data_IF_742917815719
#
_entry.id   IF_742917815719
#
_cell.length_a   1.000
_cell.length_b   1.000
_cell.length_c   1.000
_cell.angle_alpha   90.00
_cell.angle_beta   90.00
_cell.angle_gamma   90.00
#
_symmetry.space_group_name_H-M   'P 1'
#
loop_
_entity.id
_entity.type
_entity.pdbx_description
1 polymer ?
#
# COMPACT_ATOMS: atom_id res chain seq x y z
N UNK A 1 -4.87 -9.70 -6.38
CA UNK A 1 -5.97 -10.13 -7.29
C UNK A 1 -7.33 -9.98 -7.70
N UNK A 2 -7.73 -9.61 -9.48
CA UNK A 2 -8.65 -9.41 -9.46
C UNK A 2 -9.58 -10.28 -10.35
N UNK A 3 -11.02 -10.60 -10.04
CA UNK A 3 -11.20 -11.90 -11.03
C UNK A 3 -12.24 -10.80 -11.89
N UNK A 4 -12.38 -10.57 -13.02
CA UNK A 4 -12.96 -9.61 -13.79
C UNK A 4 -14.03 -11.41 -15.40
N UNK A 5 -14.91 -10.12 -15.22
CA UNK A 5 -15.78 -10.83 -16.28
C UNK A 5 -16.68 -9.61 -17.21
N UNK A 6 -17.12 -10.37 -18.32
CA UNK A 6 -18.49 -9.05 -18.77
C UNK A 6 -19.25 -9.48 -18.79
N UNK A 7 -19.95 -8.03 -18.62
CA UNK A 7 -21.67 -8.66 -17.48
C UNK A 7 -22.55 -8.58 -19.95
N UNK A 8 -24.01 -8.50 -19.32
CA UNK A 8 -24.68 -9.26 -20.05
C UNK A 8 -24.66 -8.34 -21.50
N UNK A 9 -24.44 -7.13 -21.08
CA UNK A 9 -24.38 -5.92 -21.75
C UNK A 9 -22.81 -5.28 -22.27
N UNK A 10 -22.00 -5.93 -22.03
CA UNK A 10 -20.81 -6.50 -22.60
C UNK A 10 -19.85 -5.32 -21.70
N UNK A 11 -20.16 -4.73 -20.36
CA UNK A 11 -19.42 -4.00 -19.33
C UNK A 11 -18.35 -5.16 -18.65
N UNK A 12 -17.29 -4.60 -18.57
CA UNK A 12 -16.32 -5.10 -17.99
C UNK A 12 -16.31 -5.30 -16.28
N UNK A 13 -16.52 -5.82 -15.89
CA UNK A 13 -16.81 -6.04 -14.26
C UNK A 13 -15.36 -6.57 -13.16
N UNK A 14 -15.29 -6.50 -12.28
CA UNK A 14 -14.31 -7.13 -11.66
C UNK A 14 -14.71 -6.79 -9.57
N UNK A 15 -14.28 -8.23 -9.47
CA UNK A 15 -14.22 -8.28 -7.70
C UNK A 15 -13.03 -8.33 -7.41
N UNK A 16 -12.73 -7.77 -6.17
CA UNK A 16 -11.30 -8.69 -5.76
C UNK A 16 -11.56 -9.26 -4.82
N UNK A 17 -11.39 -10.76 -4.95
CA UNK A 17 -11.59 -12.10 -3.68
C UNK A 17 -10.55 -12.03 -2.42
N UNK A 18 -9.71 -10.88 -2.26
CA UNK A 18 -9.19 -11.06 -1.10
C UNK A 18 -9.98 -10.36 0.22
N UNK A 19 -9.91 -10.48 0.91
CA UNK A 19 -10.88 -9.97 1.45
C UNK A 19 -9.79 -8.96 2.76
N UNK A 20 -8.57 -8.84 2.64
CA UNK A 20 -7.51 -8.01 3.19
C UNK A 20 -7.04 -7.04 2.32
N UNK A 21 -7.09 -5.71 2.92
CA UNK A 21 -6.15 -4.33 3.00
C UNK A 21 -4.45 -4.55 3.35
N UNK A 22 -3.90 -4.68 1.89
CA UNK A 22 -2.55 -5.34 2.55
C UNK A 22 -1.59 -3.55 1.69
N UNK A 23 -0.71 -2.95 2.99
CA UNK A 23 0.08 -2.00 1.94
C UNK A 23 1.84 -2.03 2.76
N UNK A 24 2.61 -0.95 2.18
CA UNK A 24 3.91 -1.09 2.78
C UNK A 24 3.71 -0.07 3.83
N UNK A 25 4.45 -0.07 4.95
CA UNK A 25 4.24 0.81 5.81
C UNK A 25 5.10 1.81 5.93
N UNK A 26 6.24 2.38 5.35
CA UNK A 26 7.48 3.22 5.64
C UNK A 26 7.03 4.15 4.45
N UNK A 27 6.41 5.19 4.82
CA UNK A 27 5.97 6.74 4.39
C UNK A 27 4.37 6.54 3.18
N UNK A 28 3.95 5.35 4.02
CA UNK A 28 2.33 5.92 4.94
C UNK A 28 1.88 6.83 5.83
N UNK A 29 1.37 7.99 5.74
CA UNK A 29 0.98 8.73 6.66
C UNK A 29 -0.34 9.24 6.37
N UNK A 30 -0.69 9.72 7.26
CA UNK A 30 -2.23 10.75 7.13
C UNK A 30 -2.20 11.86 6.13
N UNK A 31 -0.98 12.31 5.72
CA UNK A 31 -0.72 13.38 4.62
C UNK A 31 -0.38 12.64 3.26
N UNK A 32 0.19 11.23 3.33
CA UNK A 32 0.20 10.55 1.90
C UNK A 32 -0.42 9.60 1.64
N UNK A 33 -1.43 9.09 2.90
CA UNK A 33 -2.72 8.19 2.29
C UNK A 33 -3.55 8.44 3.51
N UNK A 34 -4.16 9.09 3.61
CA UNK A 34 -5.60 9.08 4.84
C UNK A 34 -6.27 8.08 5.22
N UNK A 35 -6.53 7.11 3.63
CA UNK A 35 -7.57 5.94 3.73
C UNK A 35 -6.85 4.84 4.48
N UNK A 36 -5.77 4.69 4.04
CA UNK A 36 -4.80 3.53 4.66
C UNK A 36 -4.78 4.02 6.10
N UNK A 37 -4.10 4.72 6.54
CA UNK A 37 -4.16 5.46 8.00
C UNK A 37 -5.61 4.65 8.75
N UNK A 38 -6.58 5.67 8.14
CA UNK A 38 -7.98 5.14 8.79
C UNK A 38 -8.04 3.61 9.06
N UNK A 39 -7.67 3.02 8.11
CA UNK A 39 -8.19 1.41 7.29
C UNK A 39 -7.42 0.92 8.55
N UNK A 40 -6.36 0.99 9.00
CA UNK A 40 -5.14 0.19 9.68
C UNK A 40 -5.10 0.52 11.50
N UNK A 41 -6.33 1.28 11.65
CA UNK A 41 -6.70 1.63 13.05
C UNK A 41 -7.04 0.50 14.07
N UNK A 42 -7.35 -0.90 13.42
CA UNK A 42 -7.86 -1.57 14.47
C UNK A 42 -7.71 -3.34 13.85
N UNK A 43 -7.48 -3.99 14.00
CA UNK A 43 -7.46 -5.56 13.79
C UNK A 43 -6.50 -5.99 12.67
N UNK A 44 -5.28 -5.12 12.56
CA UNK A 44 -4.36 -4.97 11.97
C UNK A 44 -3.31 -5.39 12.35
N UNK A 45 -2.74 -6.45 11.36
CA UNK A 45 -1.36 -7.26 11.73
C UNK A 45 -0.47 -6.13 10.70
N UNK A 46 0.65 -5.73 11.77
CA UNK A 46 2.05 -5.01 11.50
C UNK A 46 3.27 -6.19 11.35
N UNK A 47 3.64 -6.12 10.34
CA UNK A 47 5.34 -7.24 10.43
C UNK A 47 6.35 -5.96 9.97
N UNK A 48 7.51 -6.17 10.87
CA UNK A 48 8.96 -5.70 10.50
C UNK A 48 8.62 -4.37 11.04
N UNK A 49 7.52 -3.54 11.77
CA UNK A 49 7.57 -1.97 12.28
C UNK A 49 8.15 -1.82 13.47
N UNK A 50 8.69 -0.87 14.37
CA UNK A 50 9.14 -0.37 15.60
C UNK A 50 8.17 -0.25 16.37
N UNK A 51 8.22 -0.79 17.31
CA UNK A 51 7.57 -0.15 18.70
C UNK A 51 7.67 0.80 19.59
N UNK A 52 6.44 1.12 20.13
CA UNK A 52 6.44 2.69 20.92
C UNK A 52 6.34 1.87 22.27
N UNK A 53 6.81 2.64 23.46
CA UNK A 53 6.90 2.29 24.43
C UNK A 53 5.57 2.58 25.09
N UNK A 54 4.52 3.23 24.56
CA UNK A 54 2.95 3.36 24.90
C UNK A 54 2.20 2.04 24.07
N UNK A 55 2.85 1.44 23.57
CA UNK A 55 1.83 0.52 22.74
C UNK A 55 1.43 0.55 21.49
N UNK A 56 2.02 1.73 21.04
CA UNK A 56 2.00 2.22 19.01
C UNK A 56 2.89 1.31 18.36
N UNK A 57 2.91 1.92 17.03
CA UNK A 57 3.30 1.41 16.28
C UNK A 57 4.29 2.47 15.34
N UNK A 58 5.51 2.69 14.81
CA UNK A 58 5.97 3.16 14.33
C UNK A 58 7.25 2.97 13.11
N UNK A 59 7.39 3.84 11.78
CA UNK A 59 7.91 3.83 10.61
C UNK A 59 8.05 4.62 10.28
N UNK A 60 9.35 5.04 9.17
CA UNK A 60 9.30 5.70 8.63
C UNK A 60 8.42 7.04 7.59
N UNK A 61 7.84 8.12 7.76
CA UNK A 61 6.89 9.63 7.52
C UNK A 61 6.09 9.31 8.29
N UNK A 62 6.50 8.81 9.74
CA UNK A 62 5.68 9.18 11.03
C UNK A 62 6.08 10.16 12.00
N UNK A 63 6.95 10.77 11.57
CA UNK A 63 7.97 11.46 12.69
C UNK A 63 7.49 12.64 13.57
N UNK A 64 6.79 13.30 12.57
CA UNK A 64 5.66 14.22 12.76
C UNK A 64 4.36 14.01 14.07
N UNK A 65 4.11 12.91 14.53
CA UNK A 65 3.09 11.78 14.78
C UNK A 65 3.74 11.39 16.13
N UNK A 66 4.87 11.62 16.46
CA UNK A 66 5.95 10.88 18.05
C UNK A 66 6.34 12.19 18.21
N UNK A 67 6.19 12.31 19.95
CA UNK A 67 7.13 13.13 20.76
C UNK A 67 8.35 12.10 21.18
N UNK A 68 9.37 11.54 20.58
CA UNK A 68 10.39 11.11 21.10
C UNK A 68 11.01 11.32 21.88
N UNK A 69 10.37 12.39 22.59
CA UNK A 69 10.90 12.98 24.14
C UNK A 69 10.32 12.22 25.29
N UNK A 70 8.76 11.67 25.16
CA UNK A 70 7.91 10.83 25.83
C UNK A 70 7.96 9.32 25.39
N UNK A 71 8.74 9.26 24.67
CA UNK A 71 8.52 7.43 24.59
C UNK A 71 9.40 6.98 23.82
N UNK A 72 9.36 5.83 24.35
CA UNK A 72 11.00 5.04 23.81
C UNK A 72 10.64 4.14 22.30
N UNK A 73 11.66 3.69 21.70
CA UNK A 73 11.25 3.59 20.50
C UNK A 73 12.61 1.98 20.67
N UNK A 74 11.22 0.73 19.98
CA UNK A 74 12.29 -0.33 19.75
C UNK A 74 11.98 -1.06 18.41
N UNK A 75 13.26 -0.64 17.89
CA UNK A 75 13.33 -1.21 16.12
C UNK A 75 12.94 -2.64 16.04
N UNK A 76 12.03 -2.47 14.22
CA UNK A 76 11.79 -4.09 13.92
C UNK A 76 13.15 -5.59 14.20
N UNK A 77 14.23 -4.94 15.15
CA UNK A 77 14.92 -5.96 14.95
C UNK A 77 15.10 -6.18 16.78
N UNK A 78 14.05 -5.42 17.58
CA UNK A 78 14.00 -5.84 19.21
C UNK A 78 15.02 -5.06 20.22
N UNK A 79 15.57 -3.93 19.08
CA UNK A 79 16.93 -3.41 20.09
C UNK A 79 16.30 -1.62 20.25
N UNK A 80 16.65 -0.97 21.37
CA UNK A 80 16.66 0.38 21.35
C UNK A 80 17.23 1.32 20.14
N UNK A 81 16.28 2.11 19.93
CA UNK A 81 16.06 3.00 18.47
C UNK A 81 15.93 4.56 18.71
N UNK A 82 16.56 5.42 17.96
CA UNK A 82 17.01 6.97 18.56
C UNK A 82 16.84 7.48 17.06
N UNK A 83 16.24 8.43 17.08
CA UNK A 83 16.22 9.73 15.74
C UNK A 83 17.51 10.38 15.26
N UNK A 84 17.93 10.38 14.05
CA UNK A 84 18.97 10.30 14.02
C UNK A 84 20.43 9.89 13.95
N UNK A 85 20.72 8.22 14.93
CA UNK A 85 21.60 7.28 14.93
C UNK A 85 21.62 6.10 13.28
N UNK A 86 21.14 7.10 12.26
CA UNK A 86 21.76 6.38 10.83
C UNK A 86 20.93 5.05 10.86
N UNK A 87 20.03 4.40 10.91
CA UNK A 87 19.10 3.39 10.75
C UNK A 87 18.06 4.13 10.94
N UNK A 88 17.06 2.93 10.08
CA UNK A 88 15.80 2.83 9.80
C UNK A 88 14.79 2.36 11.45
N UNK A 89 13.99 2.78 11.72
CA UNK A 89 13.79 2.05 12.76
C UNK A 89 12.08 0.79 12.57
N UNK A 90 12.14 1.09 11.25
CA UNK A 90 11.16 0.11 10.65
C UNK A 90 11.99 -0.88 9.52
N UNK A 91 11.52 -2.02 9.10
CA UNK A 91 12.36 -2.80 8.02
C UNK A 91 11.87 -1.84 6.61
N UNK A 92 12.63 -1.91 5.83
CA UNK A 92 12.60 -0.74 4.58
C UNK A 92 11.05 -1.44 4.06
N UNK A 93 10.96 -3.09 4.28
CA UNK A 93 10.10 -3.43 3.54
C UNK A 93 8.95 -4.29 4.73
N UNK A 94 8.66 -3.37 5.69
CA UNK A 94 7.99 -3.65 6.44
C UNK A 94 6.27 -3.56 5.89
N UNK A 95 5.69 -3.88 6.60
CA UNK A 95 3.76 -4.45 6.04
C UNK A 95 2.97 -4.17 6.82
N UNK A 96 1.47 -3.87 6.45
CA UNK A 96 0.55 -3.98 6.99
C UNK A 96 -0.71 -4.75 6.37
N UNK A 97 -1.43 -5.46 7.21
CA UNK A 97 -2.45 -6.12 6.59
C UNK A 97 -3.69 -5.91 7.79
N UNK A 98 -5.03 -5.04 7.27
CA UNK A 98 -5.58 -5.53 7.71
C UNK A 98 -7.57 -5.64 6.95
N UNK A 99 -8.47 -5.94 7.75
CA UNK A 99 -10.07 -6.26 6.95
C UNK A 99 -9.84 -5.39 5.61
N UNK A 100 -10.35 -5.40 4.58
CA UNK A 100 -10.82 -4.77 3.44
C UNK A 100 -11.77 -4.25 3.87
N UNK A 101 -12.65 -4.41 4.17
CA UNK A 101 -14.26 -3.92 5.14
C UNK A 101 -14.25 -2.64 5.78
N UNK A 102 -12.43 -2.53 6.42
CA UNK A 102 -12.46 -1.36 7.58
C UNK A 102 -12.13 0.22 6.43
N UNK A 103 -11.58 -0.22 5.22
CA UNK A 103 -11.57 0.98 4.40
C UNK A 103 -12.51 1.93 4.38
N UNK A 104 -12.74 3.41 4.66
CA UNK A 104 -13.68 3.99 4.58
C UNK A 104 -13.97 4.45 3.11
N UNK A 105 -13.71 4.05 2.38
CA UNK A 105 -14.08 4.48 0.54
C UNK A 105 -14.25 2.76 -0.11
N UNK A 106 -14.24 1.97 0.51
CA UNK A 106 -14.77 0.51 0.01
C UNK A 106 -15.97 1.18 -0.60
N UNK A 107 -16.16 0.14 -2.02
CA UNK A 107 -17.38 -0.01 -2.67
C UNK A 107 -18.11 -1.34 -1.85
N UNK A 108 -19.47 -0.76 -1.74
CA UNK A 108 -20.37 -0.90 -0.72
C UNK A 108 -20.71 -2.54 -2.05
N UNK A 109 -20.38 -2.28 -2.93
CA UNK A 109 -21.11 -3.67 -3.50
C UNK A 109 -19.57 -4.53 -3.96
N UNK A 110 -18.56 -4.34 -3.05
CA UNK A 110 -17.01 -5.21 -3.47
C UNK A 110 -17.01 -6.53 -3.05
N UNK A 111 -18.09 -7.05 -2.46
CA UNK A 111 -18.64 -8.31 -2.50
C UNK A 111 -19.76 -9.18 -3.25
N UNK A 112 -20.09 -8.43 -3.92
CA UNK A 112 -20.86 -8.92 -4.85
C UNK A 112 -20.72 -9.31 -5.66
N UNK A 113 -21.34 -10.82 -6.49
CA UNK A 113 -20.81 -12.14 -7.21
C UNK A 113 -21.04 -11.66 -8.40
N UNK A 114 -21.59 -10.16 -9.03
CA UNK A 114 -21.93 -9.63 -10.15
C UNK A 114 -20.65 -8.49 -11.00
N UNK A 115 -19.75 -8.44 -9.20
CA UNK A 115 -18.79 -7.59 -9.55
C UNK A 115 -19.03 -5.87 -9.94
N UNK A 116 -18.11 -4.85 -9.48
CA UNK A 116 -18.19 -3.39 -10.01
C UNK A 116 -17.62 -3.33 -11.71
N UNK A 117 -18.49 -2.31 -12.15
CA UNK A 117 -18.46 -2.00 -13.68
C UNK A 117 -16.38 -1.74 -13.36
N UNK A 118 -15.95 -1.65 -14.52
CA UNK A 118 -14.57 -1.31 -14.37
C UNK A 118 -14.42 -0.11 -15.34
N UNK A 119 -14.10 1.40 -15.27
CA UNK A 119 -13.76 2.70 -15.95
C UNK A 119 -12.63 2.81 -16.21
N UNK A 120 -11.75 2.26 -15.35
CA UNK A 120 -10.30 2.28 -15.80
C UNK A 120 -9.34 1.02 -15.29
N UNK A 121 -8.29 0.85 -15.67
CA UNK A 121 -7.26 0.15 -15.25
C UNK A 121 -5.97 0.89 -15.22
N UNK A 122 -5.00 1.21 -14.26
CA UNK A 122 -4.19 2.06 -13.67
C UNK A 122 -2.92 0.36 -13.37
N UNK A 123 -1.92 0.65 -14.13
CA UNK A 123 -1.29 0.25 -13.94
C UNK A 123 0.12 0.92 -13.03
N UNK A 124 0.94 0.47 -12.32
CA UNK A 124 1.89 1.34 -11.19
C UNK A 124 3.36 0.33 -11.03
N UNK A 125 4.35 0.81 -10.87
CA UNK A 125 5.43 -0.08 -10.62
C UNK A 125 6.53 1.54 -10.36
N UNK A 126 7.91 1.04 -10.51
CA UNK A 126 9.43 1.76 -9.77
C UNK A 126 9.43 1.57 -11.11
N UNK A 127 9.86 2.66 -11.58
CA UNK A 127 10.29 3.05 -13.20
C UNK A 127 11.98 3.22 -13.02
N UNK A 128 12.54 3.01 -14.01
CA UNK A 128 14.07 3.41 -14.34
C UNK A 128 13.78 4.84 -15.04
N UNK A 129 15.25 5.73 -14.61
CA UNK A 129 15.14 6.74 -14.87
C UNK A 129 14.63 7.15 -16.48
N UNK A 130 14.70 8.05 -16.58
CA UNK A 130 14.59 8.74 -18.11
C UNK A 130 13.08 8.04 -18.73
N UNK A 131 12.32 7.14 -18.18
CA UNK A 131 10.50 7.13 -18.33
C UNK A 131 9.82 7.92 -18.05
N UNK A 132 8.67 8.07 -18.30
CA UNK A 132 7.65 9.59 -18.27
C UNK A 132 7.16 8.98 -16.76
N UNK A 133 6.91 9.96 -15.94
CA UNK A 133 6.45 9.30 -14.43
C UNK A 133 5.01 8.94 -14.82
N UNK A 134 4.12 9.55 -16.09
CA UNK A 134 2.59 9.39 -16.22
C UNK A 134 2.88 8.91 -18.00
N UNK A 135 2.01 7.94 -17.86
CA UNK A 135 1.42 7.80 -19.24
C UNK A 135 -0.07 7.52 -19.58
N UNK A 136 -0.40 8.07 -20.56
CA UNK A 136 -2.04 7.73 -20.84
C UNK A 136 -2.06 6.83 -22.15
N UNK A 137 -2.67 5.96 -22.04
CA UNK A 137 -3.18 5.26 -23.18
C UNK A 137 -4.54 5.98 -24.33
N UNK A 138 -3.99 5.98 -25.49
CA UNK A 138 -5.26 6.35 -26.67
C UNK A 138 -6.55 5.46 -26.36
N UNK A 139 -6.34 4.69 -26.58
CA UNK A 139 -7.55 3.24 -26.62
C UNK A 139 -6.99 2.01 -25.75
N UNK A 140 -8.26 1.23 -25.87
CA UNK A 140 -7.80 0.10 -25.10
C UNK A 140 -6.36 -0.81 -25.35
N UNK A 141 -6.36 -0.71 -26.68
CA UNK A 141 -5.42 -1.70 -27.38
C UNK A 141 -4.02 -1.37 -27.41
N UNK A 142 -3.59 0.23 -27.13
CA UNK A 142 -2.37 0.47 -26.51
C UNK A 142 -2.13 0.47 -25.26
N UNK A 143 -3.32 0.41 -24.45
CA UNK A 143 -3.53 0.27 -22.53
C UNK A 143 -2.98 -1.30 -22.86
N UNK A 144 -3.49 -2.31 -23.50
CA UNK A 144 -2.86 -3.71 -23.31
C UNK A 144 -1.13 -3.45 -24.12
N UNK A 145 -0.83 -3.11 -25.06
CA UNK A 145 0.83 -2.72 -25.30
C UNK A 145 1.42 -2.14 -24.16
N UNK A 146 0.66 -1.13 -23.66
CA UNK A 146 1.62 -0.60 -22.69
C UNK A 146 1.98 -1.20 -21.40
N UNK A 147 0.91 -1.60 -20.68
CA UNK A 147 0.58 -2.56 -19.73
C UNK A 147 1.37 -3.78 -20.07
N UNK A 148 1.53 -4.21 -21.19
CA UNK A 148 2.77 -5.64 -21.55
C UNK A 148 4.10 -5.37 -21.65
N UNK A 149 4.23 -3.83 -21.79
CA UNK A 149 5.40 -3.70 -22.16
C UNK A 149 6.27 -2.97 -20.87
N UNK A 150 5.42 -2.60 -19.67
CA UNK A 150 5.93 -1.99 -18.69
C UNK A 150 6.40 -3.56 -17.63
N UNK A 151 7.61 -2.71 -17.17
CA UNK A 151 8.43 -3.99 -16.05
C UNK A 151 8.65 -2.85 -14.95
N UNK A 152 9.12 -3.16 -13.28
CA UNK A 152 9.27 -2.54 -12.71
C UNK A 152 10.84 -2.84 -12.16
N UNK A 153 11.23 -2.07 -11.48
CA UNK A 153 12.63 -1.85 -11.25
C UNK A 153 12.28 -2.53 -9.24
N UNK A 154 13.64 -3.34 -9.26
CA UNK A 154 13.82 -3.75 -7.88
C UNK A 154 13.38 -2.89 -6.80
N UNK A 155 13.13 -3.68 -5.64
CA UNK A 155 12.93 -2.49 -4.72
C UNK A 155 14.70 -2.59 -3.92
N UNK A 156 14.56 -1.64 -2.70
CA UNK A 156 16.01 -1.60 -2.35
C UNK A 156 16.23 -2.94 -1.45
N UNK A 157 15.24 -3.62 -1.02
CA UNK A 157 15.35 -4.62 -0.13
C UNK A 157 15.76 -5.80 -0.81
N UNK A 158 15.49 -5.63 -2.20
CA UNK A 158 15.87 -7.04 -3.45
C UNK A 158 17.07 -6.60 -3.63
N UNK A 159 17.89 -5.69 -3.65
CA UNK A 159 19.27 -5.42 -3.77
C UNK A 159 20.36 -6.04 -2.84
N UNK A 160 20.28 -6.67 -2.20
CA UNK A 160 21.18 -6.98 -0.53
C UNK A 160 21.20 -9.01 -1.18
#
# INVERSE_FOLDING_TARGET
>A
IAWMKFDKEGRLRAINPEAGFFGVAPGTAMDTNPNAMLTIQKNTIFTNVAELSDGRFFWEGLENDVDFHKVKVTDWTGKPWEPGCGKPAAHPNSRFCTPASQCPIIDPDWEKPEGVPIDAIIFGGRRPEGVPLVMQSFNWRHGVFLGACMRSEATAAAEH
#
